data_IF_934100153971
#
_entry.id   IF_934100153971
#
_cell.length_a   1.000
_cell.length_b   1.000
_cell.length_c   1.000
_cell.angle_alpha   90.00
_cell.angle_beta   90.00
_cell.angle_gamma   90.00
#
_symmetry.space_group_name_H-M   'P 1'
#
loop_
_entity.id
_entity.type
_entity.pdbx_description
1 polymer ?
#
# COMPACT_ATOMS: atom_id res chain seq x y z
N UNK A 1 -70.58 -5.67 -14.88
CA UNK A 1 -70.18 -4.73 -13.78
C UNK A 1 -68.71 -5.34 -13.81
N UNK A 2 -67.60 -5.18 -12.86
CA UNK A 2 -66.45 -5.55 -12.68
C UNK A 2 -65.39 -5.99 -14.03
N UNK A 3 -64.33 -5.05 -14.27
CA UNK A 3 -62.73 -5.11 -15.07
C UNK A 3 -62.18 -5.96 -14.10
N UNK A 4 -61.09 -7.13 -14.83
CA UNK A 4 -60.36 -7.54 -15.04
C UNK A 4 -59.57 -8.54 -16.24
N UNK A 5 -58.37 -8.03 -16.58
CA UNK A 5 -57.29 -7.28 -16.23
C UNK A 5 -56.20 -7.82 -17.68
N UNK A 6 -55.21 -6.87 -18.27
CA UNK A 6 -53.85 -7.24 -18.39
C UNK A 6 -54.01 -8.49 -19.25
N UNK A 7 -53.84 -7.53 -20.89
CA UNK A 7 -52.78 -8.02 -21.86
C UNK A 7 -50.90 -8.11 -21.75
N UNK A 8 -50.61 -8.89 -22.38
CA UNK A 8 -49.03 -8.52 -22.19
C UNK A 8 -48.85 -9.41 -23.50
N UNK A 9 -48.51 -8.21 -25.29
CA UNK A 9 -48.24 -9.10 -25.95
C UNK A 9 -47.48 -7.74 -26.82
N UNK A 10 -46.33 -8.09 -27.58
CA UNK A 10 -45.68 -6.78 -28.23
C UNK A 10 -44.29 -7.22 -28.01
N UNK A 11 -43.12 -7.90 -28.94
CA UNK A 11 -42.08 -7.84 -28.79
C UNK A 11 -41.49 -6.69 -29.39
N UNK A 12 -40.47 -5.90 -29.70
CA UNK A 12 -39.70 -5.31 -30.57
C UNK A 12 -38.15 -5.13 -30.52
N UNK A 13 -37.31 -5.46 -30.96
CA UNK A 13 -36.24 -4.61 -30.88
C UNK A 13 -35.77 -3.77 -31.56
N UNK A 14 -34.77 -2.78 -30.31
CA UNK A 14 -34.32 -1.65 -31.15
C UNK A 14 -32.57 -1.33 -31.40
N UNK A 15 -32.51 -0.93 -32.21
CA UNK A 15 -31.10 -1.22 -33.15
C UNK A 15 -30.39 0.00 -32.98
N UNK A 16 -29.32 -0.16 -32.83
CA UNK A 16 -28.00 1.11 -32.32
C UNK A 16 -27.94 1.88 -33.67
N UNK A 17 -28.61 3.27 -33.20
CA UNK A 17 -27.73 4.30 -34.25
C UNK A 17 -27.94 5.72 -33.76
N UNK A 18 -27.17 6.51 -33.33
CA UNK A 18 -26.98 8.21 -33.38
C UNK A 18 -25.46 8.19 -32.69
N UNK A 19 -24.29 8.59 -33.23
CA UNK A 19 -23.36 9.08 -32.69
C UNK A 19 -23.56 11.01 -33.27
N UNK A 20 -23.35 11.56 -32.26
CA UNK A 20 -23.58 13.40 -32.66
C UNK A 20 -23.58 13.43 -30.90
N UNK A 21 -22.72 14.67 -30.99
CA UNK A 21 -21.35 15.36 -30.91
C UNK A 21 -20.55 15.63 -30.51
N UNK A 22 -19.28 15.87 -30.95
CA UNK A 22 -18.19 15.78 -29.65
C UNK A 22 -18.69 17.82 -29.47
N UNK A 23 -18.43 18.05 -28.26
CA UNK A 23 -17.56 19.43 -27.85
C UNK A 23 -16.37 19.11 -27.23
N UNK A 24 -15.82 19.64 -27.82
CA UNK A 24 -14.28 20.44 -27.83
C UNK A 24 -14.08 21.52 -26.21
N UNK A 25 -14.30 21.34 -25.51
CA UNK A 25 -13.82 21.83 -24.47
C UNK A 25 -12.27 22.08 -24.31
N UNK A 26 -11.82 23.16 -25.08
CA UNK A 26 -10.75 23.53 -25.26
C UNK A 26 -10.49 24.62 -23.73
N UNK A 27 -9.98 24.35 -22.83
CA UNK A 27 -9.46 24.83 -21.67
C UNK A 27 -8.58 24.37 -21.50
N UNK A 28 -7.05 24.86 -21.94
CA UNK A 28 -5.54 24.99 -21.21
C UNK A 28 -5.66 25.26 -19.30
N UNK A 29 -6.44 24.41 -18.43
CA UNK A 29 -6.15 24.30 -17.37
C UNK A 29 -4.93 23.74 -16.90
N UNK A 30 -4.10 23.84 -16.89
CA UNK A 30 -2.84 22.59 -16.05
C UNK A 30 -3.23 22.80 -14.70
N UNK A 31 -4.47 21.62 -14.14
CA UNK A 31 -4.29 21.41 -12.47
C UNK A 31 -3.34 20.65 -12.21
N UNK A 32 -2.24 21.53 -12.02
CA UNK A 32 -1.09 21.49 -10.89
C UNK A 32 -1.57 21.16 -9.79
N UNK A 33 -2.26 19.69 -9.46
CA UNK A 33 -2.68 19.32 -8.24
C UNK A 33 -1.14 19.28 -7.26
N UNK A 34 -1.30 19.65 -5.79
CA UNK A 34 0.25 20.11 -5.42
C UNK A 34 0.85 18.75 -4.90
N UNK A 35 1.75 18.44 -5.59
CA UNK A 35 2.90 17.51 -5.37
C UNK A 35 3.23 17.10 -4.08
N UNK A 36 2.36 16.22 -3.57
CA UNK A 36 2.71 15.39 -2.45
C UNK A 36 4.03 15.92 -1.79
N UNK A 37 3.95 16.80 -0.78
CA UNK A 37 5.51 16.72 -0.23
C UNK A 37 5.91 16.06 0.64
N UNK A 38 7.49 15.95 0.64
CA UNK A 38 8.85 14.71 0.68
C UNK A 38 7.89 14.76 2.15
N UNK A 39 7.71 13.99 2.81
CA UNK A 39 7.67 13.19 4.33
C UNK A 39 9.37 13.15 4.51
N UNK A 40 9.69 14.05 5.75
CA UNK A 40 11.07 13.98 5.92
C UNK A 40 11.26 12.67 7.32
N UNK A 41 9.92 12.11 7.24
CA UNK A 41 9.83 11.15 8.25
C UNK A 41 10.58 9.93 7.93
N UNK A 42 11.90 9.09 8.81
CA UNK A 42 12.17 7.78 8.34
C UNK A 42 10.94 6.72 8.26
N UNK A 43 11.19 6.19 7.19
CA UNK A 43 10.28 5.17 6.72
C UNK A 43 10.97 3.59 7.16
N UNK A 44 11.99 3.53 7.64
CA UNK A 44 12.91 2.28 8.22
C UNK A 44 11.57 1.76 9.58
N UNK A 45 11.48 0.32 9.36
CA UNK A 45 11.35 -0.52 10.65
C UNK A 45 9.61 -0.64 9.71
N UNK A 46 9.15 0.22 9.10
CA UNK A 46 7.42 -0.44 8.68
C UNK A 46 7.22 -1.20 7.37
N UNK A 47 8.16 -2.07 6.87
CA UNK A 47 8.14 -3.19 6.34
C UNK A 47 7.84 -4.20 7.19
N UNK A 48 7.15 -4.95 6.90
CA UNK A 48 6.46 -6.44 7.74
C UNK A 48 7.65 -7.35 7.66
N UNK A 49 7.85 -7.70 9.44
CA UNK A 49 9.62 -8.64 9.35
C UNK A 49 8.62 -9.98 8.26
N UNK A 50 9.81 -10.69 7.10
CA UNK A 50 9.28 -11.71 6.15
C UNK A 50 10.89 -12.01 6.00
N UNK A 51 11.23 -13.27 5.85
CA UNK A 51 12.06 -13.92 5.46
C UNK A 51 12.22 -14.66 3.64
N UNK A 52 10.63 -14.96 3.21
CA UNK A 52 10.55 -15.52 1.87
C UNK A 52 9.95 -14.48 1.13
N UNK A 53 9.49 -14.01 -0.20
CA UNK A 53 9.19 -13.06 -1.07
C UNK A 53 8.34 -14.23 -2.13
N UNK A 54 7.55 -14.30 -2.66
CA UNK A 54 6.49 -15.16 -4.27
C UNK A 54 6.06 -14.05 -4.91
N UNK A 55 6.31 -14.27 -6.25
CA UNK A 55 5.91 -13.68 -6.93
C UNK A 55 5.34 -14.26 -7.85
N UNK A 56 3.85 -14.10 -8.19
CA UNK A 56 3.03 -15.02 -9.26
C UNK A 56 3.27 -14.10 -10.61
N UNK A 57 3.52 -14.56 -11.54
CA UNK A 57 3.58 -13.56 -12.91
C UNK A 57 2.33 -13.92 -13.56
N UNK A 58 1.59 -12.83 -13.97
CA UNK A 58 0.55 -12.61 -14.77
C UNK A 58 1.32 -12.01 -16.30
N UNK A 59 0.09 -12.13 -17.04
CA UNK A 59 0.04 -11.49 -18.60
C UNK A 59 -0.83 -9.87 -18.38
N UNK A 60 -1.82 -10.05 -17.19
CA UNK A 60 -2.39 -9.07 -17.34
C UNK A 60 -1.78 -8.15 -16.30
N UNK A 61 -2.00 -6.70 -17.46
CA UNK A 61 -1.54 -5.44 -16.97
C UNK A 61 -1.93 -4.80 -15.72
N UNK A 62 -1.65 -3.95 -14.93
CA UNK A 62 -1.83 -3.71 -13.76
C UNK A 62 -3.21 -2.76 -13.94
N UNK A 63 -3.48 -2.40 -14.87
CA UNK A 63 -5.00 -1.53 -15.18
C UNK A 63 -5.89 -2.41 -15.29
N UNK A 64 -6.26 -3.60 -15.49
CA UNK A 64 -7.02 -4.45 -15.26
C UNK A 64 -7.15 -5.31 -13.84
N UNK A 65 -6.37 -4.85 -12.99
CA UNK A 65 -6.81 -5.94 -11.90
C UNK A 65 -7.69 -4.77 -10.82
N UNK A 66 -8.54 -5.63 -10.24
CA UNK A 66 -9.30 -5.44 -9.42
C UNK A 66 -8.39 -4.95 -7.96
N UNK A 67 -9.04 -4.07 -7.49
CA UNK A 67 -8.65 -3.25 -6.20
C UNK A 67 -8.42 -4.34 -5.50
N UNK A 68 -9.23 -5.38 -4.76
CA UNK A 68 -8.71 -6.48 -4.23
C UNK A 68 -8.21 -7.89 -5.37
N UNK A 69 -7.45 -8.17 -5.57
CA UNK A 69 -7.13 -9.43 -6.07
C UNK A 69 -7.39 -10.95 -5.49
N UNK A 70 -7.78 -10.84 -4.57
CA UNK A 70 -7.33 -12.02 -3.39
C UNK A 70 -9.13 -12.89 -3.74
N UNK A 71 -10.00 -11.77 -3.63
CA UNK A 71 -11.33 -12.61 -3.79
C UNK A 71 -11.21 -13.26 -5.45
N UNK A 72 -10.70 -12.81 -6.65
CA UNK A 72 -10.58 -13.07 -7.84
C UNK A 72 -9.61 -14.22 -7.96
N UNK A 73 -8.00 -14.35 -7.69
CA UNK A 73 -7.56 -15.94 -7.37
C UNK A 73 -7.60 -16.16 -6.22
N UNK A 74 -8.48 -17.35 -6.01
CA UNK A 74 -8.35 -18.56 -5.06
C UNK A 74 -6.75 -19.39 -4.67
N UNK A 75 -5.94 -19.25 -6.08
CA UNK A 75 -4.63 -19.42 -5.50
C UNK A 75 -3.71 -18.49 -5.18
N UNK A 76 -3.77 -17.38 -5.34
CA UNK A 76 -3.23 -16.00 -4.76
C UNK A 76 -3.86 -15.99 -3.11
N UNK A 77 -4.89 -16.02 -2.99
CA UNK A 77 -5.37 -16.42 -1.56
C UNK A 77 -4.81 -17.87 -0.59
N UNK A 78 -4.77 -18.83 -1.36
CA UNK A 78 -4.11 -20.19 -0.59
C UNK A 78 -2.78 -19.53 -0.38
N UNK A 79 -1.57 -19.36 -1.61
CA UNK A 79 -0.37 -19.32 -1.38
C UNK A 79 0.00 -18.12 -0.52
N UNK A 80 -0.72 -16.92 -0.12
CA UNK A 80 -0.49 -15.87 1.02
C UNK A 80 -0.82 -16.51 2.33
N UNK A 81 -2.08 -17.00 2.66
CA UNK A 81 -2.07 -18.29 4.06
C UNK A 81 -0.81 -19.27 4.01
N UNK A 82 -0.57 -19.92 2.83
CA UNK A 82 0.39 -20.75 2.99
C UNK A 82 1.60 -20.18 3.55
N UNK A 83 2.13 -19.42 2.27
CA UNK A 83 3.54 -18.60 2.90
C UNK A 83 3.79 -17.66 4.34
N UNK A 84 2.48 -16.85 4.38
CA UNK A 84 2.41 -16.40 6.28
C UNK A 84 2.42 -17.36 7.22
N UNK A 85 2.61 -19.00 6.83
CA UNK A 85 2.92 -19.71 8.06
C UNK A 85 4.53 -19.92 8.46
N UNK A 86 4.90 -19.59 6.99
CA UNK A 86 6.74 -19.68 6.92
C UNK A 86 7.23 -18.36 7.05
N UNK A 87 6.61 -17.15 7.92
CA UNK A 87 7.17 -15.77 7.40
C UNK A 87 7.60 -15.13 6.02
N UNK A 88 6.85 -15.79 5.41
CA UNK A 88 6.64 -15.41 4.25
C UNK A 88 5.65 -14.51 2.75
N UNK A 89 5.71 -13.76 2.36
CA UNK A 89 4.47 -13.07 1.48
C UNK A 89 4.43 -13.61 0.27
N UNK A 90 3.23 -13.10 -0.43
CA UNK A 90 3.14 -13.71 -1.55
C UNK A 90 1.99 -12.39 -2.39
N UNK A 91 2.49 -12.29 -3.79
CA UNK A 91 1.85 -11.13 -4.57
C UNK A 91 2.05 -11.56 -5.90
N UNK A 92 1.23 -10.59 -7.00
CA UNK A 92 1.86 -10.76 -8.25
C UNK A 92 2.54 -9.75 -8.94
N UNK A 93 2.82 -10.12 -10.07
CA UNK A 93 3.86 -9.23 -10.91
C UNK A 93 3.51 -9.20 -12.04
N UNK A 94 3.32 -8.38 -12.91
CA UNK A 94 3.13 -7.95 -14.65
C UNK A 94 4.46 -7.60 -15.16
N UNK A 95 4.76 -8.66 -15.99
CA UNK A 95 6.20 -7.77 -16.78
C UNK A 95 5.62 -7.58 -18.60
N UNK A 96 5.64 -6.69 -18.99
CA UNK A 96 5.56 -6.03 -20.50
C UNK A 96 5.97 -6.80 -21.52
N UNK A 97 5.17 -7.55 -22.18
CA UNK A 97 5.46 -9.33 -22.96
C UNK A 97 6.44 -8.30 -24.07
N UNK A 98 5.80 -6.89 -24.51
CA UNK A 98 6.46 -6.31 -25.62
C UNK A 98 8.51 -6.14 -24.87
N UNK A 99 8.78 -5.83 -23.84
CA UNK A 99 10.17 -5.81 -23.17
C UNK A 99 10.84 -6.98 -22.88
N UNK A 100 10.13 -7.94 -22.70
CA UNK A 100 10.44 -9.65 -22.63
C UNK A 100 11.39 -10.03 -23.66
N UNK A 101 12.60 -10.22 -23.33
CA UNK A 101 13.25 -11.03 -24.69
C UNK A 101 12.90 -12.11 -25.32
N UNK A 102 12.72 -11.98 -26.41
CA UNK A 102 12.04 -13.38 -26.74
C UNK A 102 12.16 -15.07 -26.82
N UNK A 103 12.72 -14.91 -25.51
CA UNK A 103 13.53 -16.57 -25.65
C UNK A 103 12.63 -16.91 -23.73
N UNK A 104 12.51 -16.06 -23.17
CA UNK A 104 11.54 -16.52 -21.79
C UNK A 104 9.99 -16.05 -21.55
N UNK A 105 9.41 -16.88 -22.08
CA UNK A 105 7.49 -16.92 -22.46
C UNK A 105 7.06 -17.12 -21.09
N UNK A 106 6.43 -15.77 -20.77
CA UNK A 106 6.08 -15.81 -19.55
C UNK A 106 4.16 -16.42 -20.23
N UNK A 107 3.77 -18.13 -19.40
CA UNK A 107 2.65 -18.39 -20.08
C UNK A 107 1.90 -18.79 -18.13
N UNK A 108 0.85 -19.37 -18.02
CA UNK A 108 -0.44 -18.31 -18.91
C UNK A 108 -1.43 -18.18 -17.55
N UNK A 109 -1.31 -16.95 -17.11
CA UNK A 109 -2.66 -16.34 -15.83
C UNK A 109 -3.99 -17.11 -16.57
N UNK A 110 -5.23 -17.17 -16.42
CA UNK A 110 -6.45 -17.84 -16.75
C UNK A 110 -6.72 -17.05 -18.06
N UNK A 111 -6.75 -17.90 -18.66
CA UNK A 111 -7.58 -17.74 -20.39
C UNK A 111 -8.44 -16.65 -20.66
N UNK A 112 -8.94 -16.27 -19.63
CA UNK A 112 -9.76 -15.63 -20.18
C UNK A 112 -9.42 -13.83 -20.55
N UNK A 113 -10.42 -12.98 -20.51
CA UNK A 113 -10.28 -11.50 -20.73
C UNK A 113 -10.29 -10.77 -19.17
N UNK A 114 -11.17 -11.51 -18.20
CA UNK A 114 -11.32 -10.66 -16.66
C UNK A 114 -11.30 -11.97 -15.76
N UNK A 115 -10.83 -11.44 -14.09
CA UNK A 115 -10.68 -12.08 -13.79
C UNK A 115 -11.71 -13.10 -12.75
N UNK A 116 -12.34 -13.29 -13.47
CA UNK A 116 -14.06 -14.03 -13.09
C UNK A 116 -14.08 -15.07 -13.64
N UNK A 117 -13.24 -15.81 -14.73
CA UNK A 117 -13.64 -16.84 -15.52
C UNK A 117 -13.08 -18.35 -14.51
N UNK A 118 -13.83 -19.08 -14.26
CA UNK A 118 -13.89 -20.06 -13.58
C UNK A 118 -12.81 -21.32 -14.16
N UNK A 119 -11.82 -20.90 -14.27
CA UNK A 119 -10.96 -21.25 -15.33
C UNK A 119 -9.93 -22.27 -14.08
N UNK A 120 -8.93 -22.89 -14.38
CA UNK A 120 -8.13 -23.68 -13.93
C UNK A 120 -6.39 -22.58 -13.52
N UNK A 121 -6.32 -22.21 -12.33
CA UNK A 121 -4.98 -20.93 -12.32
C UNK A 121 -3.75 -21.66 -12.12
N UNK A 122 -2.89 -21.60 -13.05
CA UNK A 122 -1.88 -21.85 -13.14
C UNK A 122 -0.97 -20.72 -13.52
N UNK A 123 0.51 -20.51 -12.78
CA UNK A 123 1.34 -19.14 -13.02
C UNK A 123 2.70 -19.85 -12.71
N UNK A 124 3.60 -19.31 -14.03
CA UNK A 124 4.94 -19.34 -13.60
C UNK A 124 5.61 -18.29 -12.11
N UNK A 125 5.97 -18.74 -11.19
CA UNK A 125 6.30 -17.82 -9.83
C UNK A 125 7.86 -17.50 -9.62
N UNK A 126 8.48 -16.40 -9.41
CA UNK A 126 9.95 -16.55 -8.31
C UNK A 126 9.37 -16.56 -6.97
N UNK A 127 10.61 -17.01 -6.68
CA UNK A 127 10.42 -17.17 -4.84
C UNK A 127 12.11 -16.40 -4.16
N UNK A 128 11.98 -15.75 -3.42
CA UNK A 128 13.31 -15.24 -3.18
C UNK A 128 13.17 -16.00 -1.29
N UNK A 129 14.37 -15.64 -1.24
CA UNK A 129 14.23 -16.00 0.43
C UNK A 129 15.84 -15.44 0.85
N UNK A 130 16.19 -15.61 2.25
CA UNK A 130 17.15 -14.99 2.87
C UNK A 130 18.62 -15.34 2.66
N UNK A 131 19.93 -14.69 2.23
CA UNK A 131 21.04 -15.71 1.69
C UNK A 131 20.63 -16.58 0.65
N UNK A 132 19.53 -16.68 -0.15
CA UNK A 132 19.34 -17.77 -0.79
C UNK A 132 19.34 -17.02 -2.67
N UNK A 133 19.74 -17.66 -3.73
CA UNK A 133 19.56 -16.76 -4.66
C UNK A 133 18.27 -17.56 -5.48
N UNK A 134 17.86 -16.29 -6.11
CA UNK A 134 16.12 -16.44 -6.48
C UNK A 134 15.83 -17.82 -7.27
N UNK A 135 14.57 -18.26 -7.14
CA UNK A 135 14.06 -19.84 -7.37
C UNK A 135 12.98 -19.40 -8.35
N UNK A 136 12.92 -20.13 -9.42
CA UNK A 136 12.26 -20.19 -10.72
C UNK A 136 11.23 -21.33 -10.82
N UNK A 137 10.09 -21.15 -10.15
CA UNK A 137 8.64 -22.16 -10.28
C UNK A 137 8.22 -22.10 -11.81
N UNK A 138 8.15 -23.23 -12.15
CA UNK A 138 7.79 -23.31 -13.78
C UNK A 138 6.15 -23.04 -14.22
N UNK A 139 5.45 -24.06 -12.72
CA UNK A 139 4.10 -24.25 -13.00
C UNK A 139 3.77 -24.28 -11.36
N UNK A 140 2.83 -23.35 -10.50
CA UNK A 140 2.48 -23.09 -9.32
C UNK A 140 0.78 -23.15 -9.91
N UNK A 141 0.27 -24.32 -9.21
CA UNK A 141 -1.62 -24.17 -9.02
C UNK A 141 -2.02 -24.52 -7.94
N UNK A 142 -3.25 -24.56 -7.87
CA UNK A 142 -4.30 -24.96 -6.50
C UNK A 142 -3.60 -26.48 -6.11
N UNK A 143 -2.80 -27.31 -7.15
CA UNK A 143 -3.12 -28.75 -7.30
C UNK A 143 -1.66 -29.21 -6.25
N UNK A 144 -0.89 -27.47 -6.29
CA UNK A 144 0.81 -28.30 -6.17
C UNK A 144 1.45 -27.05 -5.53
N UNK A 145 0.95 -25.85 -5.00
CA UNK A 145 1.63 -25.23 -4.17
C UNK A 145 2.22 -25.42 -2.86
N UNK A 146 1.41 -25.72 -2.42
CA UNK A 146 1.82 -25.99 -0.41
C UNK A 146 3.07 -27.18 -0.70
N UNK A 147 2.83 -28.30 -1.92
CA UNK A 147 4.47 -29.17 -1.90
C UNK A 147 5.39 -28.14 -2.36
N UNK A 148 5.70 -27.45 -3.41
CA UNK A 148 6.51 -26.65 -3.98
C UNK A 148 6.77 -25.62 -3.31
N UNK A 149 5.93 -24.95 -2.19
CA UNK A 149 6.60 -24.46 -1.01
C UNK A 149 7.64 -25.02 -0.09
N UNK A 150 7.21 -26.27 0.68
CA UNK A 150 7.60 -27.08 1.62
C UNK A 150 8.72 -27.71 0.73
N UNK A 151 9.46 -28.08 -0.32
CA UNK A 151 10.33 -28.33 -1.02
C UNK A 151 11.46 -27.48 -1.55
N UNK A 152 11.01 -26.20 -1.75
CA UNK A 152 11.97 -24.81 -1.40
C UNK A 152 12.17 -24.57 -0.18
N UNK A 153 11.51 -24.53 0.96
CA UNK A 153 12.05 -23.99 2.53
C UNK A 153 13.33 -25.60 2.39
N UNK A 154 12.81 -26.67 2.48
CA UNK A 154 13.15 -28.23 2.94
C UNK A 154 14.45 -28.02 1.82
N UNK A 155 15.09 -27.26 1.06
CA UNK A 155 16.22 -27.55 -0.21
C UNK A 155 16.15 -28.83 -0.76
N UNK A 156 15.07 -29.59 -0.95
CA UNK A 156 15.14 -30.55 -2.02
C UNK A 156 15.00 -30.19 -3.30
N UNK A 157 15.58 -31.63 -4.03
CA UNK A 157 15.75 -31.57 -5.56
C UNK A 157 14.24 -31.83 -5.95
N UNK A 158 13.52 -30.59 -6.57
CA UNK A 158 12.44 -30.62 -7.32
C UNK A 158 12.43 -29.79 -8.89
N UNK A 159 12.26 -30.73 -9.89
CA UNK A 159 12.59 -30.25 -11.59
C UNK A 159 11.82 -29.31 -11.95
N UNK A 160 11.01 -28.78 -10.97
CA UNK A 160 9.87 -27.72 -11.36
C UNK A 160 10.23 -26.38 -10.68
N UNK A 161 11.37 -26.25 -9.77
CA UNK A 161 12.22 -25.27 -9.38
C UNK A 161 14.16 -25.13 -9.95
N UNK A 162 13.90 -23.61 -10.74
CA UNK A 162 15.52 -23.93 -11.26
C UNK A 162 15.67 -22.58 -10.01
N UNK A 163 16.90 -23.02 -10.51
CA UNK A 163 17.95 -21.40 -9.91
C UNK A 163 17.74 -20.46 -10.83
N UNK A 164 16.97 -19.41 -10.47
CA UNK A 164 16.68 -18.38 -11.27
C UNK A 164 18.28 -17.22 -11.77
N UNK A 165 18.10 -16.63 -12.87
CA UNK A 165 19.42 -15.45 -13.11
C UNK A 165 19.57 -14.48 -12.24
N UNK A 166 20.91 -14.05 -11.81
CA UNK A 166 21.39 -13.29 -11.03
C UNK A 166 21.05 -11.94 -11.53
N UNK A 167 19.94 -11.24 -11.68
CA UNK A 167 19.21 -9.90 -12.20
C UNK A 167 18.78 -9.50 -10.86
N UNK A 168 19.39 -7.80 -10.92
CA UNK A 168 18.26 -6.99 -9.94
C UNK A 168 17.16 -6.92 -11.00
N UNK A 169 15.91 -6.73 -10.07
CA UNK A 169 14.89 -6.71 -10.15
C UNK A 169 14.17 -5.64 -9.40
N UNK A 170 13.44 -4.82 -10.40
CA UNK A 170 12.70 -3.69 -9.69
C UNK A 170 11.28 -4.37 -10.15
N UNK A 171 10.56 -4.35 -8.55
CA UNK A 171 8.81 -4.13 -9.05
C UNK A 171 8.59 -2.66 -8.56
N UNK A 172 8.51 -2.24 -9.83
CA UNK A 172 7.45 -0.83 -9.04
C UNK A 172 5.68 -0.96 -8.85
N UNK A 173 5.36 -0.55 -7.96
CA UNK A 173 3.66 -0.86 -7.61
C UNK A 173 2.79 0.32 -8.56
N UNK A 174 2.01 -0.04 -9.89
CA UNK A 174 1.17 0.42 -10.36
C UNK A 174 0.11 0.45 -10.01
N UNK A 175 -0.60 -0.16 -9.45
CA UNK A 175 -1.88 -0.44 -8.90
C UNK A 175 -2.66 0.70 -8.22
N UNK A 176 -3.17 1.55 -9.69
CA UNK A 176 -3.83 2.79 -8.89
C UNK A 176 -5.20 2.31 -8.78
N UNK A 177 -5.86 1.10 -8.78
CA UNK A 177 -7.25 0.61 -8.10
C UNK A 177 -7.55 0.50 -6.64
N UNK A 178 -5.88 0.34 -6.23
CA UNK A 178 -6.18 0.34 -4.65
C UNK A 178 -5.64 1.67 -3.90
N UNK A 179 -4.76 2.10 -4.36
CA UNK A 179 -4.36 3.27 -4.03
C UNK A 179 -4.18 4.52 -5.11
N UNK A 180 -4.67 5.30 -5.67
CA UNK A 180 -4.31 6.35 -6.47
C UNK A 180 -2.61 6.99 -6.25
N UNK A 181 -1.81 7.11 -5.16
CA UNK A 181 -0.69 6.98 -5.35
C UNK A 181 0.21 6.31 -6.08
N UNK A 182 -0.29 5.05 -6.10
CA UNK A 182 0.45 4.14 -6.76
C UNK A 182 0.09 4.29 -8.30
N UNK A 183 -1.01 4.50 -8.80
CA UNK A 183 -1.32 4.64 -9.87
C UNK A 183 -0.49 5.97 -10.58
N UNK A 184 -0.68 7.25 -10.16
CA UNK A 184 0.16 8.61 -10.38
C UNK A 184 1.41 8.14 -10.73
N UNK A 185 2.06 8.23 -9.19
CA UNK A 185 3.91 8.56 -8.81
C UNK A 185 4.78 7.00 -9.27
N UNK A 186 3.25 5.80 -9.02
CA UNK A 186 4.15 4.49 -9.85
C UNK A 186 4.60 4.50 -11.23
N UNK A 187 3.43 5.04 -11.86
CA UNK A 187 3.81 5.25 -13.83
C UNK A 187 4.62 5.86 -14.35
N UNK A 188 4.80 7.21 -13.53
CA UNK A 188 6.06 7.68 -13.44
C UNK A 188 7.22 7.45 -12.85
N UNK A 189 7.45 7.25 -12.05
CA UNK A 189 9.00 6.01 -11.37
C UNK A 189 8.53 4.98 -12.55
N UNK A 190 8.08 4.24 -12.97
CA UNK A 190 8.34 2.87 -13.82
C UNK A 190 8.40 3.73 -15.25
N UNK A 191 8.05 4.46 -15.96
CA UNK A 191 8.48 5.20 -16.88
C UNK A 191 9.63 5.71 -16.68
N UNK A 192 10.16 6.63 -15.64
CA UNK A 192 11.65 7.25 -15.48
C UNK A 192 12.54 5.88 -15.76
N UNK A 193 12.67 4.51 -14.82
CA UNK A 193 13.34 3.70 -15.02
C UNK A 193 13.17 2.65 -15.97
N UNK A 194 12.36 2.62 -16.53
CA UNK A 194 12.20 2.24 -18.12
C UNK A 194 13.16 3.27 -18.95
N UNK A 195 12.94 4.54 -18.80
CA UNK A 195 14.21 5.62 -19.42
C UNK A 195 15.35 4.99 -19.08
N UNK A 196 15.41 5.23 -17.85
CA UNK A 196 16.89 5.47 -17.45
C UNK A 196 17.60 4.03 -17.92
N UNK A 197 16.91 2.55 -17.39
CA UNK A 197 17.53 1.41 -17.75
C UNK A 197 17.85 1.21 -19.71
N UNK A 198 17.21 1.80 -20.11
CA UNK A 198 17.46 2.05 -21.73
C UNK A 198 18.31 2.78 -22.28
N UNK A 199 18.54 3.88 -21.48
CA UNK A 199 19.67 4.96 -22.49
C UNK A 199 21.21 3.87 -21.23
N UNK A 200 20.84 2.94 -20.67
CA UNK A 200 22.37 2.46 -19.75
C UNK A 200 23.01 1.93 -20.72
N UNK A 201 24.20 1.30 -20.04
CA UNK A 201 25.16 0.16 -21.03
C UNK A 201 24.62 -1.09 -20.73
N UNK A 202 24.86 -1.78 -21.97
CA UNK A 202 24.76 -3.14 -22.17
C UNK A 202 25.00 -3.89 -21.17
N UNK A 203 25.95 -4.24 -20.18
CA UNK A 203 25.92 -5.16 -19.09
C UNK A 203 24.76 -4.42 -18.12
N UNK A 204 24.63 -3.13 -18.29
CA UNK A 204 23.59 -3.05 -16.60
C UNK A 204 22.26 -3.07 -17.45
N UNK A 205 21.84 -2.89 -18.22
CA UNK A 205 20.74 -3.74 -19.81
C UNK A 205 20.13 -5.16 -19.49
N UNK A 206 21.70 -5.91 -19.47
CA UNK A 206 21.63 -6.93 -19.03
C UNK A 206 21.08 -8.06 -17.98
N UNK A 207 21.56 -7.01 -16.79
CA UNK A 207 21.81 -7.01 -15.20
C UNK A 207 20.54 -6.81 -14.89
N UNK A 208 19.83 -5.74 -15.27
CA UNK A 208 18.42 -5.30 -14.86
C UNK A 208 17.06 -5.41 -15.26
N UNK A 209 16.38 -5.82 -14.65
CA UNK A 209 14.91 -6.30 -14.93
C UNK A 209 14.01 -5.06 -14.42
N UNK A 210 13.12 -5.23 -14.98
CA UNK A 210 11.86 -4.13 -14.86
C UNK A 210 10.68 -4.77 -14.58
N UNK A 211 9.45 -5.19 -13.54
CA UNK A 211 8.31 -5.56 -13.19
C UNK A 211 7.39 -4.67 -12.67
N UNK A 212 5.69 -4.70 -12.86
CA UNK A 212 5.25 -3.80 -11.88
C UNK A 212 4.58 -5.28 -11.21
N UNK A 213 4.01 -4.42 -9.79
CA UNK A 213 3.99 -5.45 -9.12
C UNK A 213 2.52 -5.08 -8.37
N UNK A 214 1.38 -5.77 -7.67
CA UNK A 214 -0.06 -5.70 -7.22
C UNK A 214 0.71 -4.58 -5.53
N UNK A 215 -0.41 -4.20 -5.10
CA UNK A 215 0.09 -3.30 -4.04
C UNK A 215 0.61 -3.94 -2.71
N UNK A 216 2.09 -3.26 -2.39
CA UNK A 216 2.50 -3.44 -1.40
C UNK A 216 2.98 -2.70 0.10
N UNK A 217 1.76 -2.89 1.09
CA UNK A 217 1.72 -2.66 2.25
C UNK A 217 0.38 -2.16 2.58
N UNK A 218 0.10 -1.49 3.28
CA UNK A 218 -1.31 -0.69 3.93
C UNK A 218 -1.29 0.15 4.74
N UNK A 219 -0.69 1.14 4.48
CA UNK A 219 0.05 2.47 4.80
C UNK A 219 0.29 3.75 4.23
N UNK A 220 0.12 4.75 4.49
CA UNK A 220 0.46 6.09 3.80
C UNK A 220 1.83 6.17 3.16
N UNK A 221 2.99 5.10 3.18
CA UNK A 221 4.03 5.34 2.33
C UNK A 221 4.19 3.66 1.79
N UNK A 222 2.93 3.46 1.19
CA UNK A 222 3.33 1.70 0.54
C UNK A 222 4.51 1.90 -0.33
N UNK A 223 4.82 0.49 -0.38
CA UNK A 223 6.22 0.85 -1.02
C UNK A 223 6.05 0.98 -2.55
N UNK A 224 6.31 2.39 -3.19
CA UNK A 224 6.33 2.14 -4.40
C UNK A 224 7.40 1.12 -5.57
N UNK A 225 8.48 1.02 -5.05
CA UNK A 225 9.65 0.20 -5.59
C UNK A 225 9.97 -1.03 -4.34
N UNK A 226 10.26 -1.94 -5.03
CA UNK A 226 10.50 -3.33 -4.05
C UNK A 226 12.23 -3.81 -4.84
N UNK A 227 13.18 -4.02 -4.50
CA UNK A 227 14.05 -4.54 -5.13
C UNK A 227 14.76 -5.78 -4.70
N UNK A 228 15.02 -6.74 -5.86
CA UNK A 228 15.29 -7.72 -5.10
C UNK A 228 16.89 -8.24 -6.54
N UNK A 229 17.37 -9.20 -5.41
CA UNK A 229 17.49 -10.78 -4.78
C UNK A 229 17.47 -9.68 -3.08
N UNK A 230 18.01 -8.22 -3.07
CA UNK A 230 18.29 -7.81 -1.70
C UNK A 230 16.40 -7.91 -0.81
N UNK A 231 15.90 -7.86 -1.24
CA UNK A 231 14.57 -7.59 -0.66
C UNK A 231 14.53 -6.20 -0.02
N UNK A 232 14.94 -5.09 -0.68
CA UNK A 232 14.65 -3.49 0.19
C UNK A 232 13.34 -3.50 -0.31
N UNK A 233 12.31 -2.73 0.39
CA UNK A 233 11.40 -2.24 0.09
C UNK A 233 11.51 -0.52 0.36
N UNK A 234 11.68 0.01 -1.19
CA UNK A 234 11.63 1.89 -0.86
C UNK A 234 10.17 2.11 -0.73
N UNK A 235 9.91 2.86 -0.38
CA UNK A 235 8.30 4.02 -0.25
C UNK A 235 8.95 5.59 -0.59
N UNK A 236 8.29 6.24 -1.00
CA UNK A 236 8.35 7.51 -1.48
C UNK A 236 9.14 7.86 -2.72
N UNK A 237 9.38 6.87 -3.62
CA UNK A 237 10.33 7.08 -4.46
C UNK A 237 9.63 7.96 -5.77
N UNK A 238 10.43 8.85 -6.44
CA UNK A 238 9.93 9.23 -7.70
C UNK A 238 11.11 9.85 -8.76
N UNK A 239 10.58 10.11 -9.48
CA UNK A 239 11.43 9.84 -11.18
C UNK A 239 12.75 10.62 -11.55
N UNK A 240 12.99 11.21 -9.92
CA UNK A 240 14.49 12.45 -9.49
C UNK A 240 15.30 11.51 -8.92
N UNK A 241 15.01 9.97 -8.23
CA UNK A 241 15.49 9.40 -7.18
C UNK A 241 16.02 8.09 -8.24
N UNK A 242 15.78 7.60 -9.55
CA UNK A 242 16.16 6.64 -10.61
C UNK A 242 17.41 6.63 -10.69
N UNK A 243 18.04 7.78 -11.01
CA UNK A 243 19.76 7.53 -11.56
C UNK A 243 20.38 7.07 -10.62
N UNK A 244 20.29 7.88 -9.34
CA UNK A 244 21.39 7.08 -8.02
C UNK A 244 20.54 5.78 -7.72
N UNK A 245 19.36 5.78 -7.64
CA UNK A 245 19.03 4.37 -6.99
C UNK A 245 19.49 2.93 -8.07
N UNK A 246 19.43 3.02 -9.14
CA UNK A 246 20.21 2.37 -10.44
C UNK A 246 21.38 2.40 -9.91
N UNK A 247 21.64 3.30 -10.27
CA UNK A 247 23.37 3.43 -9.78
C UNK A 247 23.63 2.21 -8.54
N UNK A 248 23.15 2.51 -6.89
CA UNK A 248 23.12 2.20 -6.08
C UNK A 248 22.97 0.38 -6.69
N UNK A 249 22.15 -0.22 -6.96
CA UNK A 249 21.91 -1.55 -7.00
C UNK A 249 23.13 -2.24 -8.28
N UNK A 250 23.15 -1.59 -9.31
CA UNK A 250 24.07 -1.82 -10.53
C UNK A 250 25.44 -1.76 -10.37
N UNK A 251 26.10 -0.83 -9.66
CA UNK A 251 27.35 -0.69 -9.42
C UNK A 251 27.43 -0.13 -7.69
N UNK A 252 27.43 -1.32 -6.95
CA UNK A 252 27.71 -0.80 -5.05
C UNK A 252 28.85 -0.36 -5.28
N UNK A 253 30.06 -0.44 -5.47
CA UNK A 253 31.45 -0.53 -5.07
C UNK A 253 31.72 1.30 -5.77
N UNK A 254 31.18 1.56 -6.96
CA UNK A 254 31.54 3.02 -7.49
C UNK A 254 30.68 4.24 -6.71
N UNK A 255 30.24 4.29 -5.63
CA UNK A 255 29.61 4.78 -4.77
C UNK A 255 30.12 5.78 -4.50
N UNK A 256 30.01 7.17 -4.49
CA UNK A 256 30.72 8.52 -3.40
C UNK A 256 29.37 8.41 -2.34
N UNK A 257 29.83 8.89 -1.08
CA UNK A 257 28.59 9.17 -0.14
C UNK A 257 27.24 8.90 -0.07
N UNK A 258 26.60 9.99 -1.07
CA UNK A 258 25.33 9.74 -1.17
C UNK A 258 24.55 8.54 -1.23
N UNK A 259 25.26 7.44 -1.37
CA UNK A 259 24.59 5.82 -0.04
C UNK A 259 23.45 6.12 0.26
N UNK A 260 23.99 5.96 2.08
CA UNK A 260 23.38 6.35 2.96
C UNK A 260 22.16 7.47 2.78
N UNK A 261 22.04 8.71 1.99
CA UNK A 261 20.85 9.25 1.94
C UNK A 261 19.43 9.06 1.06
N UNK A 262 20.07 8.25 0.01
CA UNK A 262 18.85 7.26 -0.82
C UNK A 262 18.11 6.61 0.30
N UNK A 263 18.94 5.90 0.84
CA UNK A 263 18.68 4.71 2.17
C UNK A 263 17.96 5.56 2.58
N UNK A 264 18.49 6.38 3.69
CA UNK A 264 17.37 6.90 4.68
C UNK A 264 16.31 7.76 4.36
N UNK A 265 16.15 8.22 3.35
CA UNK A 265 14.59 8.63 2.91
C UNK A 265 13.74 7.47 2.70
N UNK A 266 14.18 7.05 1.67
CA UNK A 266 12.93 5.33 1.09
C UNK A 266 13.18 4.42 1.45
N UNK A 267 14.26 3.62 2.25
CA UNK A 267 13.95 2.06 2.82
C UNK A 267 13.40 1.95 4.04
N UNK A 268 12.27 1.23 3.77
CA UNK A 268 10.56 0.93 4.58
C UNK A 268 11.47 -0.34 5.23
N UNK A 269 12.23 -1.53 4.74
CA UNK A 269 13.19 -2.54 5.41
C UNK A 269 13.91 -2.88 4.38
N UNK A 270 14.06 -4.32 4.86
CA UNK A 270 14.61 -5.34 4.08
C UNK A 270 14.41 -6.95 4.57
N UNK A 271 14.40 -7.84 3.71
CA UNK A 271 13.98 -8.66 4.04
C UNK A 271 14.58 -9.73 4.94
N UNK A 272 14.52 -10.43 5.64
CA UNK A 272 15.44 -11.16 6.76
C UNK A 272 15.94 -10.19 8.18
N UNK A 273 15.44 -9.13 8.35
CA UNK A 273 15.73 -8.26 8.97
C UNK A 273 14.67 -7.60 10.12
N UNK A 274 14.80 -7.64 11.42
CA UNK A 274 14.12 -7.36 12.39
C UNK A 274 13.87 -5.67 12.03
N UNK A 275 12.79 -4.80 12.81
CA UNK A 275 12.24 -3.98 12.63
C UNK A 275 13.79 -3.12 13.45
N UNK A 276 13.86 -3.47 14.68
CA UNK A 276 15.36 -3.15 15.32
C UNK A 276 16.44 -2.84 14.69
N UNK A 277 16.95 -4.08 13.81
CA UNK A 277 18.20 -4.12 13.35
C UNK A 277 18.08 -2.65 11.92
N UNK A 278 16.73 -2.73 11.54
CA UNK A 278 16.88 -1.42 10.55
C UNK A 278 16.83 -0.13 10.85
N UNK A 279 16.38 -0.16 12.43
CA UNK A 279 16.31 1.24 13.15
C UNK A 279 17.70 1.92 14.08
N UNK A 280 18.50 0.29 14.61
CA UNK A 280 19.85 0.43 14.79
C UNK A 280 20.83 0.89 13.76
N UNK A 281 20.70 0.48 12.34
CA UNK A 281 21.60 0.86 11.15
C UNK A 281 21.32 2.78 10.89
N UNK A 282 20.15 2.66 10.60
CA UNK A 282 19.44 3.94 10.97
C UNK A 282 20.39 4.72 11.60
N UNK A 283 20.33 4.86 12.64
CA UNK A 283 20.87 5.59 13.97
C UNK A 283 22.73 5.66 13.47
N UNK A 284 23.33 4.46 13.22
CA UNK A 284 24.51 4.45 12.96
C UNK A 284 24.75 4.99 11.67
N UNK A 285 23.98 5.40 10.45
CA UNK A 285 24.22 6.07 9.38
C UNK A 285 24.36 7.61 9.79
N UNK A 286 23.24 7.91 10.13
CA UNK A 286 22.78 9.27 10.90
C UNK A 286 23.99 9.96 11.84
N UNK A 287 24.60 8.66 12.62
CA UNK A 287 25.72 9.24 13.23
C UNK A 287 27.23 9.21 12.35
N UNK A 288 27.33 8.95 11.22
CA UNK A 288 28.66 8.96 10.36
C UNK A 288 28.22 10.36 9.26
N UNK A 289 27.42 10.72 9.21
CA UNK A 289 26.88 11.65 8.09
C UNK A 289 27.15 13.06 8.27
N UNK A 290 27.68 13.50 9.67
CA UNK A 290 28.00 14.82 10.13
C UNK A 290 26.88 16.22 9.57
N UNK A 291 25.40 15.76 9.33
CA UNK A 291 24.83 16.81 9.31
C UNK A 291 24.32 16.78 10.62
N UNK A 292 24.08 18.07 11.68
CA UNK A 292 23.07 18.52 12.52
C UNK A 292 22.10 18.15 12.97
N UNK A 293 21.66 17.59 13.97
CA UNK A 293 20.67 16.64 14.30
C UNK A 293 19.56 17.97 13.60
N UNK A 294 18.13 17.63 12.80
CA UNK A 294 16.94 18.27 13.01
C UNK A 294 16.39 17.90 14.42
N UNK A 295 16.74 19.03 15.08
CA UNK A 295 15.93 19.15 16.67
C UNK A 295 14.38 18.14 16.53
N UNK A 296 15.18 17.75 17.34
CA UNK A 296 14.19 16.45 18.47
C UNK A 296 13.30 17.59 18.69
N UNK A 297 11.68 17.91 18.39
CA UNK A 297 10.69 18.16 18.66
C UNK A 297 10.47 18.11 20.04
N UNK A 298 10.64 19.02 20.94
CA UNK A 298 10.69 18.89 22.58
C UNK A 298 9.09 18.34 22.78
N UNK A 299 9.01 17.41 23.38
CA UNK A 299 7.56 16.33 23.43
C UNK A 299 6.70 17.71 23.97
N UNK A 300 6.17 18.25 23.97
CA UNK A 300 5.47 19.64 24.76
C UNK A 300 5.06 18.57 26.08
N UNK A 301 5.30 19.28 27.71
CA UNK A 301 4.95 18.47 28.82
C UNK A 301 3.23 18.84 29.17
N UNK A 302 2.77 18.47 28.41
CA UNK A 302 1.14 19.17 28.49
C UNK A 302 0.40 18.06 28.15
N UNK A 303 0.30 17.58 29.29
CA UNK A 303 -0.44 15.93 29.62
C UNK A 303 -1.76 16.41 29.91
N UNK A 304 -3.07 15.95 29.17
CA UNK A 304 -4.08 16.33 29.35
C UNK A 304 -4.95 15.07 29.91
N UNK A 305 -6.42 15.27 30.11
CA UNK A 305 -6.96 13.63 30.10
C UNK A 305 -8.28 13.81 29.82
N UNK A 306 -8.53 12.94 28.38
CA UNK A 306 -9.16 12.96 27.65
C UNK A 306 -10.51 12.10 27.86
N UNK A 307 -11.93 12.22 28.01
CA UNK A 307 -13.27 11.58 28.53
C UNK A 307 -13.22 10.91 26.66
N UNK A 308 -13.49 9.49 27.21
CA UNK A 308 -14.50 8.93 26.02
C UNK A 308 -15.68 8.16 26.66
N UNK A 309 -16.80 8.17 26.11
CA UNK A 309 -17.75 7.85 26.35
C UNK A 309 -18.19 6.27 25.76
N UNK A 310 -18.25 5.23 26.37
CA UNK A 310 -18.33 4.24 25.66
C UNK A 310 -19.48 4.08 25.44
N UNK A 311 -20.36 2.61 24.35
CA UNK A 311 -21.10 3.26 24.13
C UNK A 311 -22.62 2.50 25.07
N UNK A 312 -22.15 1.58 26.25
CA UNK A 312 -22.82 1.91 27.76
C UNK A 312 -23.26 2.83 28.67
N UNK A 313 -22.77 3.61 28.09
CA UNK A 313 -22.45 5.30 29.44
C UNK A 313 -21.23 5.33 29.67
N UNK A 314 -19.92 4.37 30.35
CA UNK A 314 -19.11 4.40 31.11
C UNK A 314 -18.07 5.88 30.37
N UNK A 315 -17.30 6.29 31.57
CA UNK A 315 -16.37 6.89 30.80
C UNK A 315 -14.58 6.72 31.21
N UNK A 316 -14.63 6.76 30.31
CA UNK A 316 -13.16 6.13 30.13
C UNK A 316 -12.27 7.59 29.96
N UNK A 317 -11.25 8.03 30.93
CA UNK A 317 -9.97 9.25 30.41
C UNK A 317 -8.70 8.51 30.46
N UNK A 318 -8.19 9.27 29.42
CA UNK A 318 -6.98 8.85 28.53
C UNK A 318 -5.84 9.94 29.40
N UNK A 319 -4.62 9.98 29.20
CA UNK A 319 -3.69 11.05 29.24
C UNK A 319 -3.44 10.94 27.75
N UNK A 320 -3.23 12.35 27.11
CA UNK A 320 -3.13 12.29 25.62
C UNK A 320 -2.05 13.95 25.94
N UNK A 321 -1.19 13.85 24.87
CA UNK A 321 -0.06 14.84 24.77
C UNK A 321 -0.97 15.75 23.38
N UNK A 322 -0.41 17.06 23.50
CA UNK A 322 -0.61 18.08 22.47
C UNK A 322 -0.21 17.68 21.17
N UNK A 323 -0.83 17.59 20.15
CA UNK A 323 -0.75 17.02 18.51
C UNK A 323 -0.79 15.77 18.51
N UNK A 324 -0.99 14.61 19.55
CA UNK A 324 -1.63 13.31 19.46
C UNK A 324 -3.18 13.49 18.64
N UNK A 325 -3.20 12.60 17.89
CA UNK A 325 -4.30 12.30 17.40
C UNK A 325 -5.58 11.86 18.51
N UNK A 326 -6.71 11.50 18.27
CA UNK A 326 -7.67 11.39 19.48
C UNK A 326 -7.21 9.35 19.02
N UNK A 327 -7.40 8.99 18.11
CA UNK A 327 -7.23 7.43 17.64
C UNK A 327 -6.39 6.89 18.14
N UNK A 328 -4.94 8.13 18.33
CA UNK A 328 -3.52 7.18 18.98
C UNK A 328 -3.51 6.80 20.58
N UNK A 329 -4.25 8.25 21.12
CA UNK A 329 -4.61 8.55 22.43
C UNK A 329 -5.70 6.86 23.00
N UNK A 330 -7.16 6.73 22.48
CA UNK A 330 -7.63 5.60 22.31
C UNK A 330 -7.09 4.57 22.57
N UNK A 331 -6.26 4.40 21.73
CA UNK A 331 -5.25 2.64 21.17
C UNK A 331 -4.80 2.53 22.32
N UNK A 332 -3.24 3.25 22.44
CA UNK A 332 -2.45 3.54 23.12
C UNK A 332 -3.29 3.07 24.70
N UNK A 333 -4.12 3.12 24.95
CA UNK A 333 -5.05 3.01 26.53
C UNK A 333 -5.66 1.67 26.50
N UNK A 334 -5.92 0.81 24.96
CA UNK A 334 -6.75 0.37 24.85
C UNK A 334 -8.58 0.70 25.06
N UNK A 335 -8.60 1.81 24.50
CA UNK A 335 -10.24 1.83 24.43
C UNK A 335 -11.25 1.05 23.93
N UNK A 336 -11.78 0.74 24.00
CA UNK A 336 -13.10 -0.22 23.51
C UNK A 336 -13.44 0.54 21.70
N UNK A 337 -13.41 -0.24 20.92
CA UNK A 337 -14.24 0.55 19.69
C UNK A 337 -13.60 1.14 18.94
N UNK A 338 -12.06 1.40 19.39
CA UNK A 338 -11.37 2.06 18.74
C UNK A 338 -10.11 0.91 18.22
N UNK A 339 -10.01 0.65 17.28
CA UNK A 339 -8.82 0.05 16.95
C UNK A 339 -7.73 0.39 15.85
N UNK A 340 -8.42 1.34 15.54
CA UNK A 340 -7.32 2.23 14.49
C UNK A 340 -6.08 1.63 13.76
N UNK A 341 -6.79 0.07 12.85
CA UNK A 341 -5.53 -0.92 12.22
C UNK A 341 -5.43 -0.32 11.50
N UNK A 342 -5.67 1.00 10.96
CA UNK A 342 -4.11 1.62 9.71
C UNK A 342 -3.24 2.55 10.22
N UNK A 343 -3.48 2.44 11.85
CA UNK A 343 -2.51 3.56 12.30
C UNK A 343 -2.89 4.93 11.90
N UNK A 344 -3.84 5.59 11.37
CA UNK A 344 -4.07 6.60 11.35
C UNK A 344 -3.79 7.31 9.69
N UNK A 345 -4.16 6.45 8.43
CA UNK A 345 -3.50 6.70 7.38
C UNK A 345 -4.79 6.68 6.03
N UNK A 346 -5.91 7.31 6.75
CA UNK A 346 -7.56 7.57 6.34
C UNK A 346 -7.55 5.89 5.01
N UNK A 347 -7.26 5.07 5.61
CA UNK A 347 -7.51 3.13 5.20
C UNK A 347 -8.55 2.97 5.19
N UNK A 348 -8.98 2.86 6.44
CA UNK A 348 -10.10 2.53 7.26
C UNK A 348 -11.25 3.14 8.15
N UNK A 349 -12.25 2.34 8.45
CA UNK A 349 -12.89 2.94 9.54
C UNK A 349 -12.84 2.86 10.91
N UNK A 350 -12.10 2.11 11.28
CA UNK A 350 -12.05 1.13 12.69
C UNK A 350 -11.06 2.24 13.67
N UNK A 351 -11.29 3.63 13.45
CA UNK A 351 -11.37 4.23 14.71
C UNK A 351 -12.54 5.69 14.65
N UNK A 352 -13.39 5.22 14.60
CA UNK A 352 -14.83 5.87 14.10
C UNK A 352 -15.08 6.45 15.25
N UNK A 353 -15.97 7.13 15.85
CA UNK A 353 -16.22 7.80 16.67
C UNK A 353 -17.48 8.62 16.47
N UNK A 354 -18.02 9.17 17.48
CA UNK A 354 -19.01 10.62 16.94
C UNK A 354 -18.47 12.02 18.14
N UNK A 355 -18.59 13.02 17.30
CA UNK A 355 -18.01 14.05 17.64
C UNK A 355 -19.09 14.88 16.87
N UNK A 356 -19.71 15.69 18.04
CA UNK A 356 -20.56 16.99 17.38
C UNK A 356 -19.23 17.90 16.28
N UNK A 357 -20.64 18.48 15.37
CA UNK A 357 -19.64 18.86 14.07
C UNK A 357 -19.13 19.98 14.30
N UNK A 358 -18.12 20.55 13.40
CA UNK A 358 -17.41 22.41 13.75
C UNK A 358 -18.27 23.75 13.61
N UNK A 359 -17.44 24.22 14.31
CA UNK A 359 -18.46 25.40 15.29
C UNK A 359 -19.31 26.68 13.95
N UNK A 360 -20.67 27.32 14.61
CA UNK A 360 -20.72 28.25 14.00
C UNK A 360 -21.15 28.57 15.83
N UNK A 361 -21.69 27.95 16.54
CA UNK A 361 -22.04 28.32 17.95
C UNK A 361 -21.16 27.22 18.71
N UNK A 362 -21.65 28.02 20.29
CA UNK A 362 -20.21 26.99 21.22
C UNK A 362 -20.86 25.78 21.59
N UNK A 363 -22.18 25.33 21.19
CA UNK A 363 -21.93 23.82 21.21
C UNK A 363 -21.55 22.91 20.32
N UNK A 364 -20.50 22.77 19.68
CA UNK A 364 -19.97 22.16 18.64
C UNK A 364 -18.56 22.33 18.87
N UNK A 365 -17.97 21.32 18.26
CA UNK A 365 -16.49 20.71 18.46
C UNK A 365 -15.53 21.65 17.74
N UNK A 366 -14.59 22.19 18.28
CA UNK A 366 -13.95 22.60 17.60
C UNK A 366 -11.88 21.87 16.88
N UNK A 367 -13.08 20.96 16.31
CA UNK A 367 -12.85 20.08 15.23
C UNK A 367 -12.00 20.96 14.10
N UNK A 368 -11.13 20.35 12.82
CA UNK A 368 -11.02 20.19 12.06
C UNK A 368 -11.95 19.92 11.29
N UNK A 369 -12.12 20.94 10.00
CA UNK A 369 -13.38 20.31 9.10
C UNK A 369 -13.09 19.04 8.38
N UNK A 370 -14.37 18.11 8.29
CA UNK A 370 -14.56 16.84 7.76
C UNK A 370 -13.53 17.03 6.23
N UNK A 371 -12.64 16.03 5.34
CA UNK A 371 -12.46 15.97 4.34
C UNK A 371 -12.83 15.08 3.62
N UNK A 372 -13.28 15.52 1.83
CA UNK A 372 -13.99 14.18 1.30
C UNK A 372 -13.14 12.89 1.43
N UNK A 373 -11.88 12.37 1.26
CA UNK A 373 -11.32 11.62 1.56
C UNK A 373 -11.66 10.94 3.19
N UNK A 374 -11.96 11.71 4.23
CA UNK A 374 -12.54 11.12 5.47
C UNK A 374 -14.28 10.43 5.67
N UNK A 375 -14.57 11.40 4.40
CA UNK A 375 -16.08 11.14 4.44
C UNK A 375 -16.23 9.85 3.57
N UNK A 376 -15.61 9.57 2.76
CA UNK A 376 -15.49 8.40 1.22
C UNK A 376 -15.12 7.17 2.45
N UNK A 377 -14.39 7.75 3.91
CA UNK A 377 -13.68 6.17 4.55
C UNK A 377 -15.32 6.03 5.29
N UNK A 378 -15.80 7.08 6.12
CA UNK A 378 -17.05 6.90 6.71
C UNK A 378 -18.03 6.32 6.16
N UNK A 379 -18.18 5.96 4.89
CA UNK A 379 -18.91 5.50 4.40
C UNK A 379 -19.21 3.70 4.55
N UNK A 380 -17.56 3.23 5.13
CA UNK A 380 -17.26 2.10 5.27
C UNK A 380 -17.53 1.87 6.88
N UNK A 381 -18.09 2.87 7.80
CA UNK A 381 -17.90 2.80 9.21
C UNK A 381 -19.34 2.49 9.61
N UNK A 382 -19.19 1.46 10.72
CA UNK A 382 -20.50 0.64 11.63
C UNK A 382 -21.26 1.73 12.36
N UNK A 383 -22.70 1.39 11.71
CA UNK A 383 -23.22 2.65 12.42
C UNK A 383 -23.22 3.69 12.58
N UNK A 384 -22.41 5.01 11.02
CA UNK A 384 -22.56 5.98 10.67
C UNK A 384 -23.58 6.85 11.00
N UNK A 385 -23.27 8.46 11.65
CA UNK A 385 -24.27 9.37 11.39
C UNK A 385 -23.60 10.96 11.30
N UNK A 386 -24.26 12.02 11.47
CA UNK A 386 -23.97 13.01 10.63
C UNK A 386 -22.86 13.54 11.49
N UNK A 387 -22.69 13.28 12.96
CA UNK A 387 -21.83 13.29 14.34
C UNK A 387 -20.46 12.45 13.69
N UNK A 388 -20.31 11.75 12.68
CA UNK A 388 -19.28 10.83 12.93
C UNK A 388 -18.12 11.28 12.15
N UNK A 389 -17.04 10.73 13.10
CA UNK A 389 -15.13 11.08 12.72
C UNK A 389 -14.73 9.94 12.88
N UNK A 390 -13.25 10.36 12.27
CA UNK A 390 -12.17 9.08 12.03
C UNK A 390 -11.57 9.92 13.34
N UNK A 391 -11.12 9.34 14.32
CA UNK A 391 -10.64 10.13 15.46
C UNK A 391 -8.84 10.11 15.08
N UNK A 392 -8.37 9.51 14.00
CA UNK A 392 -6.97 9.81 13.13
C UNK A 392 -6.71 11.31 12.86
N UNK A 393 -7.54 12.07 12.33
CA UNK A 393 -8.03 12.96 11.80
C UNK A 393 -8.22 14.35 12.92
N UNK A 394 -8.53 13.70 13.95
CA UNK A 394 -8.96 14.95 14.92
C UNK A 394 -7.33 14.76 16.10
N UNK A 395 -7.11 15.74 16.02
CA UNK A 395 -5.58 16.18 16.44
C UNK A 395 -6.19 16.51 17.89
N UNK A 396 -5.35 16.14 19.24
CA UNK A 396 -5.88 16.76 20.40
C UNK A 396 -5.33 18.42 20.59
N UNK A 397 -5.85 19.68 20.62
CA UNK A 397 -5.61 20.78 20.87
C UNK A 397 -5.95 21.26 22.60
N UNK A 398 -5.53 22.48 22.54
CA UNK A 398 -6.24 23.01 23.46
C UNK A 398 -7.94 23.45 23.67
N UNK A 399 -8.17 23.59 22.16
CA UNK A 399 -9.83 24.29 22.52
C UNK A 399 -10.67 22.75 22.12
N UNK A 400 -10.06 21.87 21.84
CA UNK A 400 -10.87 20.68 22.16
C UNK A 400 -10.95 19.93 23.49
N UNK A 401 -9.81 20.38 24.14
CA UNK A 401 -9.45 19.95 26.04
C UNK A 401 -10.53 20.97 26.49
N UNK A 402 -10.68 22.46 26.27
CA UNK A 402 -11.44 23.36 26.96
C UNK A 402 -12.78 22.55 26.33
N UNK A 403 -13.45 22.26 25.00
CA UNK A 403 -14.58 22.07 24.78
C UNK A 403 -15.00 21.03 26.01
N UNK A 404 -14.14 19.75 26.26
CA UNK A 404 -14.60 18.52 26.78
C UNK A 404 -14.78 18.75 28.24
N UNK A 405 -14.12 19.99 28.80
CA UNK A 405 -14.29 20.54 30.21
C UNK A 405 -15.33 21.08 30.30
N UNK A 406 -16.00 22.28 29.27
CA UNK A 406 -17.23 22.47 28.84
C UNK A 406 -17.97 21.60 29.02
N UNK A 407 -17.96 20.63 28.92
CA UNK A 407 -18.92 19.49 28.57
C UNK A 407 -19.17 18.51 27.64
N UNK A 408 -18.41 18.85 26.41
CA UNK A 408 -18.03 18.51 25.49
C UNK A 408 -17.79 16.49 25.60
N UNK A 409 -18.40 16.14 24.67
CA UNK A 409 -18.04 14.53 24.18
C UNK A 409 -17.89 13.80 23.47
N UNK A 410 -16.71 12.87 23.28
CA UNK A 410 -16.19 11.96 22.79
C UNK A 410 -17.00 10.69 22.94
N UNK A 411 -18.21 10.17 22.15
CA UNK A 411 -18.63 9.23 21.83
C UNK A 411 -18.30 7.90 21.13
N UNK A 412 -18.76 6.57 21.52
CA UNK A 412 -18.03 5.80 20.94
C UNK A 412 -19.39 5.07 20.44
N UNK A 413 -19.18 4.08 19.10
CA UNK A 413 -19.87 3.23 18.59
C UNK A 413 -19.90 2.04 19.91
N UNK A 414 -20.84 1.09 19.15
CA UNK A 414 -21.17 0.20 19.99
C UNK A 414 -19.85 -1.48 19.78
N UNK A 415 -19.44 -1.33 18.04
CA UNK A 415 -18.37 -2.35 17.70
C UNK A 415 -17.44 -1.04 17.59
#
# INVERSE_FOLDING_TARGET
MAFISRSYAGAQAVTYSKLRSARLYSTTQEITAPRHAISSDPLHGTMPEHDYYLFLHTTRPPVSWPSHIEPVSPLLSELKREMKKHNGIANVAYYDPSLLAKHDPIHLGPSGAAWDESGPETYKATIYGVNRKPAIAQSVSLSNYGSLIKDYLALQANDSITVGEDRIRFYVCTHGSRDCRCGDVGGEVLAALRQAVSKSEPDIRSKVEIAEVGHVGGHVWAANVLVYPPGDWLGNVRPSDIPALLKQYTDPDGSDGSQSTLSRLHRRGRMGRTKLDELKLQEEQVSKEKLKPLSRAKASTQSWSIPFVTYDGSIIFVPASAGDSLMKVAKSAGVPSIEGVCDGKLECATCHLYIPPRPTDAALAPIPAISEAEEDMLDYAIGRRDESRLGCQIPVTKELVYWLEGGGQLKLPRF
#
